data_IF_824747962806
#
_entry.id   IF_824747962806
#
_cell.length_a   1.000
_cell.length_b   1.000
_cell.length_c   1.000
_cell.angle_alpha   90.00
_cell.angle_beta   90.00
_cell.angle_gamma   90.00
#
_symmetry.space_group_name_H-M   'P 1'
#
loop_
_entity.id
_entity.type
_entity.pdbx_description
1 polymer ?
#
# COMPACT_ATOMS: atom_id res chain seq x y z
N UNK A 1 13.05 13.58 20.72
CA UNK A 1 11.98 14.08 21.72
C UNK A 1 11.15 13.59 23.09
N UNK A 2 11.11 12.74 22.91
CA UNK A 2 9.97 11.79 24.20
C UNK A 2 11.32 11.70 24.96
N UNK A 3 12.65 11.18 24.52
CA UNK A 3 13.72 10.89 25.87
C UNK A 3 14.76 12.08 26.11
N UNK A 4 14.25 13.37 25.50
CA UNK A 4 14.87 14.22 25.67
C UNK A 4 14.87 15.12 27.15
N UNK A 5 15.89 15.21 27.68
CA UNK A 5 16.20 15.09 28.94
C UNK A 5 16.19 16.80 29.56
N UNK A 6 16.38 17.89 28.67
CA UNK A 6 15.84 18.85 28.90
C UNK A 6 14.44 19.93 28.72
N UNK A 7 13.48 18.66 27.93
CA UNK A 7 12.32 19.17 27.78
C UNK A 7 11.31 19.22 28.97
N UNK A 8 10.59 19.84 29.11
CA UNK A 8 9.41 19.46 30.35
C UNK A 8 8.58 18.58 30.45
N UNK A 9 8.55 18.47 31.61
CA UNK A 9 7.57 16.83 32.26
C UNK A 9 6.31 16.51 31.27
N UNK A 10 5.67 17.35 31.20
CA UNK A 10 4.36 17.36 30.46
C UNK A 10 4.45 17.09 28.90
N UNK A 11 5.69 18.02 28.50
CA UNK A 11 6.21 17.58 26.90
C UNK A 11 6.78 16.23 26.62
N UNK A 12 7.10 15.36 27.21
CA UNK A 12 7.93 14.01 27.48
C UNK A 12 7.20 13.23 27.80
N UNK A 13 6.40 13.43 28.44
CA UNK A 13 4.87 12.52 28.56
C UNK A 13 3.73 12.52 27.47
N UNK A 14 3.70 13.88 26.42
CA UNK A 14 3.16 14.00 25.39
C UNK A 14 3.79 13.37 24.58
N UNK A 15 4.76 13.31 24.21
CA UNK A 15 5.64 12.95 23.10
C UNK A 15 5.77 11.10 23.41
N UNK A 16 6.09 10.85 24.87
CA UNK A 16 5.86 9.73 25.13
C UNK A 16 4.41 8.95 24.50
N UNK A 17 3.61 9.32 24.76
CA UNK A 17 2.07 8.82 24.10
C UNK A 17 1.98 8.81 22.43
N UNK A 18 2.83 9.68 21.82
CA UNK A 18 2.73 9.61 20.57
C UNK A 18 3.42 8.77 20.23
N UNK A 19 4.62 8.51 20.78
CA UNK A 19 5.45 7.16 20.23
C UNK A 19 4.94 6.06 20.54
N UNK A 20 4.17 5.41 21.76
CA UNK A 20 3.30 4.62 22.17
C UNK A 20 2.05 4.03 20.62
N UNK A 21 1.46 5.03 20.54
CA UNK A 21 0.41 4.47 19.55
C UNK A 21 1.03 4.61 17.49
N UNK A 22 2.70 5.20 17.77
CA UNK A 22 3.50 5.02 16.41
C UNK A 22 4.17 3.38 16.73
N UNK A 23 4.30 3.02 18.03
CA UNK A 23 4.80 1.83 17.94
C UNK A 23 3.17 0.79 18.13
N UNK A 24 2.44 0.65 18.33
CA UNK A 24 1.14 -0.18 18.02
C UNK A 24 0.89 0.12 16.74
N UNK A 25 0.76 1.24 15.55
CA UNK A 25 0.25 1.14 14.60
C UNK A 25 1.70 0.17 13.80
N UNK A 26 3.08 0.33 13.87
CA UNK A 26 3.80 -0.28 13.54
C UNK A 26 3.53 -1.83 13.65
N UNK A 27 3.35 -2.80 14.68
CA UNK A 27 2.72 -3.71 15.09
C UNK A 27 1.33 -4.32 13.87
N UNK A 28 0.92 -3.36 14.02
CA UNK A 28 -0.64 -3.47 13.34
C UNK A 28 -0.51 -3.50 11.69
N UNK A 29 0.20 -2.84 11.44
CA UNK A 29 1.29 -2.32 9.55
C UNK A 29 1.65 -4.07 9.42
N UNK A 30 2.76 -4.13 10.09
CA UNK A 30 3.86 -5.49 10.25
C UNK A 30 2.50 -6.24 10.14
N UNK A 31 1.77 -6.69 11.18
CA UNK A 31 1.04 -8.13 11.19
C UNK A 31 -0.31 -8.31 10.04
N UNK A 32 -0.62 -7.40 9.79
CA UNK A 32 -1.31 -6.82 8.44
C UNK A 32 -0.83 -7.25 7.11
N UNK A 33 0.39 -6.58 6.68
CA UNK A 33 1.40 -7.61 5.65
C UNK A 33 1.47 -8.82 5.97
N UNK A 34 1.78 -9.43 7.03
CA UNK A 34 2.03 -10.79 7.19
C UNK A 34 0.87 -12.04 6.75
N UNK A 35 -0.49 -11.28 7.49
CA UNK A 35 -1.49 -11.90 7.16
C UNK A 35 -1.83 -11.93 5.66
N UNK A 36 -1.44 -10.65 4.83
CA UNK A 36 -1.48 -10.54 3.44
C UNK A 36 -1.05 -11.81 2.85
N UNK A 37 0.36 -11.71 3.30
CA UNK A 37 1.46 -12.64 2.31
C UNK A 37 1.14 -13.83 2.56
N UNK A 38 0.20 -14.34 4.13
CA UNK A 38 0.55 -15.84 4.01
C UNK A 38 -1.26 -15.94 3.48
N UNK A 39 -2.13 -15.28 3.26
CA UNK A 39 -3.11 -15.30 2.57
C UNK A 39 -2.98 -15.92 1.26
N UNK A 40 -1.63 -14.91 0.14
CA UNK A 40 -1.59 -15.15 -1.14
C UNK A 40 -0.70 -16.62 -1.21
N UNK A 41 -0.04 -17.02 0.29
CA UNK A 41 0.79 -18.03 -0.10
C UNK A 41 -0.22 -19.30 0.01
N UNK A 42 -0.97 -19.23 0.83
CA UNK A 42 -2.07 -20.40 0.76
C UNK A 42 -3.27 -20.36 -0.26
N UNK A 43 -3.52 -19.42 -1.46
CA UNK A 43 -4.23 -19.46 -2.42
C UNK A 43 -5.58 -18.62 -1.83
N UNK A 44 -5.43 -18.01 -0.39
CA UNK A 44 -6.86 -17.28 0.04
C UNK A 44 -7.13 -16.08 -0.78
N UNK A 45 -5.98 -15.43 -1.00
CA UNK A 45 -5.85 -14.07 -1.71
C UNK A 45 -5.00 -14.63 -3.17
N UNK A 46 -5.43 -13.69 -4.26
CA UNK A 46 -4.91 -14.03 -5.53
C UNK A 46 -4.95 -12.30 -5.88
N UNK A 47 -3.31 -11.75 -6.59
CA UNK A 47 -3.69 -10.84 -7.33
C UNK A 47 -3.85 -10.81 -8.64
N UNK A 48 -4.84 -10.09 -8.97
CA UNK A 48 -4.91 -9.87 -10.81
C UNK A 48 -4.57 -8.79 -11.40
N UNK A 49 -3.39 -9.74 -12.44
CA UNK A 49 -2.95 -8.51 -13.12
C UNK A 49 -4.11 -7.82 -14.21
N UNK A 50 -4.62 -6.97 -14.85
CA UNK A 50 -4.88 -6.14 -15.83
C UNK A 50 -4.13 -5.83 -16.33
N UNK A 51 -4.47 -5.95 -17.88
CA UNK A 51 -3.71 -5.28 -19.09
C UNK A 51 -4.56 -4.48 -19.66
N UNK A 52 -3.99 -2.75 -19.63
CA UNK A 52 -4.80 -1.92 -20.88
C UNK A 52 -4.92 -2.41 -22.26
N UNK A 53 -6.26 -3.32 -23.02
CA UNK A 53 -5.82 -3.18 -24.44
C UNK A 53 -5.83 -2.24 -25.29
N UNK A 54 -4.82 -2.69 -26.45
CA UNK A 54 -3.91 -1.13 -27.07
C UNK A 54 -4.33 -2.03 -28.94
N UNK A 55 -6.34 -1.14 -28.64
CA UNK A 55 -7.71 -1.51 -29.95
C UNK A 55 -6.60 -0.81 -31.26
N UNK A 56 -5.89 -0.20 -31.10
CA UNK A 56 -5.37 0.96 -32.20
C UNK A 56 -4.34 0.15 -33.15
N UNK A 57 -3.33 -1.04 -33.01
CA UNK A 57 -2.69 -1.60 -33.61
C UNK A 57 -3.38 -2.60 -34.41
N UNK A 58 -4.85 -2.86 -34.07
CA UNK A 58 -6.06 -3.77 -35.14
C UNK A 58 -6.42 -3.31 -36.00
N UNK A 59 -6.01 -3.50 -36.75
CA UNK A 59 -7.08 -2.97 -38.41
C UNK A 59 -8.64 -3.20 -38.50
N UNK A 60 -9.13 -3.97 -37.38
CA UNK A 60 -10.07 -4.41 -37.36
C UNK A 60 -11.03 -3.70 -36.62
N UNK A 61 -10.33 -2.97 -35.43
CA UNK A 61 -10.63 -2.10 -34.45
C UNK A 61 -10.40 -0.86 -34.45
N UNK A 62 -9.18 0.00 -35.32
CA UNK A 62 -8.71 1.00 -35.04
C UNK A 62 -9.68 1.42 -36.37
N UNK A 63 -10.77 2.23 -36.34
CA UNK A 63 -11.56 3.22 -37.46
C UNK A 63 -10.10 3.81 -38.57
N UNK A 64 -9.47 4.22 -38.10
CA UNK A 64 -8.38 5.28 -39.04
C UNK A 64 -7.76 4.33 -39.91
N UNK A 65 -7.09 3.10 -39.44
CA UNK A 65 -6.92 2.04 -40.57
C UNK A 65 -7.97 0.72 -41.20
N UNK A 66 -9.05 0.95 -40.70
CA UNK A 66 -10.29 0.41 -41.41
C UNK A 66 -10.29 0.80 -42.72
N UNK A 67 -9.99 2.49 -42.82
CA UNK A 67 -10.82 3.29 -43.85
C UNK A 67 -9.75 3.33 -44.91
N UNK A 68 -8.65 2.60 -45.02
CA UNK A 68 -7.26 2.36 -46.12
C UNK A 68 -7.74 0.86 -46.53
N UNK A 69 -8.59 0.29 -47.08
CA UNK A 69 -9.49 -0.44 -48.12
C UNK A 69 -10.15 0.47 -49.39
#
# INVERSE_FOLDING_TARGET
EATRKDASEAHRTTCQKKLDVLLEQRVDLSTAIQQLLEDIAHGRKYMKVYKQMKMYNDDQLNPVLRGKK
#
